data_IF_863438839993
#
_entry.id   IF_863438839993
#
_cell.length_a   1.000
_cell.length_b   1.000
_cell.length_c   1.000
_cell.angle_alpha   90.00
_cell.angle_beta   90.00
_cell.angle_gamma   90.00
#
_symmetry.space_group_name_H-M   'P 1'
#
loop_
_entity.id
_entity.type
_entity.pdbx_description
1 polymer ?
#
# COMPACT_ATOMS: atom_id res chain seq x y z
N UNK A 1 -1.35 47.29 -47.77
CA UNK A 1 -0.29 46.71 -46.31
C UNK A 1 -0.87 45.31 -46.60
N UNK A 2 -1.40 44.68 -47.78
CA UNK A 2 -2.44 43.08 -47.70
C UNK A 2 -1.29 42.04 -48.41
N UNK A 3 -0.30 42.11 -48.64
CA UNK A 3 0.34 41.62 -49.57
C UNK A 3 1.30 40.32 -48.92
N UNK A 4 1.75 40.64 -47.69
CA UNK A 4 2.31 39.99 -46.70
C UNK A 4 2.03 38.66 -46.29
N UNK A 5 0.17 38.16 -46.02
CA UNK A 5 -0.13 37.08 -45.20
C UNK A 5 -0.22 36.04 -46.18
N UNK A 6 -0.13 36.51 -47.82
CA UNK A 6 -0.49 35.26 -48.35
C UNK A 6 0.71 34.63 -49.01
N UNK A 7 2.09 34.90 -48.21
CA UNK A 7 3.04 33.95 -48.84
C UNK A 7 3.57 33.13 -47.10
N UNK A 8 2.46 33.42 -45.89
CA UNK A 8 2.88 32.28 -44.73
C UNK A 8 1.77 30.74 -44.85
N UNK A 9 0.96 31.15 -45.89
CA UNK A 9 0.06 30.00 -46.34
C UNK A 9 0.44 28.91 -47.31
N UNK A 10 1.57 29.09 -47.91
CA UNK A 10 1.94 28.04 -49.34
C UNK A 10 3.27 27.16 -48.41
N UNK A 11 3.60 27.67 -47.00
CA UNK A 11 4.33 26.38 -46.91
C UNK A 11 3.72 25.28 -45.66
N UNK A 12 3.07 25.36 -45.68
CA UNK A 12 2.43 24.38 -45.22
C UNK A 12 2.26 23.15 -45.62
N UNK A 13 3.30 22.14 -46.00
CA UNK A 13 3.89 21.21 -46.73
C UNK A 13 2.72 20.05 -45.29
N UNK A 14 1.61 20.02 -45.53
CA UNK A 14 0.56 18.84 -44.74
C UNK A 14 1.11 17.29 -44.57
N UNK A 15 1.39 17.27 -43.00
CA UNK A 15 1.42 15.26 -42.99
C UNK A 15 0.47 14.74 -43.96
N UNK A 16 1.12 13.54 -44.75
CA UNK A 16 0.25 12.51 -45.87
C UNK A 16 -0.17 12.01 -44.54
N UNK A 17 -1.93 11.37 -45.61
CA UNK A 17 -2.60 10.30 -44.46
C UNK A 17 -1.11 9.20 -44.41
N UNK A 18 -0.86 8.92 -45.52
CA UNK A 18 0.12 8.08 -45.27
C UNK A 18 0.89 7.72 -44.55
N UNK A 19 1.79 8.85 -43.98
CA UNK A 19 2.82 8.98 -42.67
C UNK A 19 2.17 8.90 -41.83
N UNK A 20 0.51 9.00 -41.13
CA UNK A 20 0.33 8.54 -39.84
C UNK A 20 -0.37 7.17 -40.16
N UNK A 21 -0.47 6.69 -41.05
CA UNK A 21 -1.13 5.14 -41.42
C UNK A 21 0.08 4.26 -40.82
N UNK A 22 0.94 4.32 -41.61
CA UNK A 22 2.62 3.68 -40.82
C UNK A 22 2.67 4.01 -39.54
N UNK A 23 2.52 5.38 -38.91
CA UNK A 23 3.03 5.43 -37.58
C UNK A 23 2.04 4.51 -36.66
N UNK A 24 0.60 4.72 -36.67
CA UNK A 24 -0.36 3.52 -35.96
C UNK A 24 0.31 2.51 -36.18
N UNK A 25 0.42 1.84 -37.53
CA UNK A 25 0.38 0.31 -37.40
C UNK A 25 1.65 0.55 -36.72
N UNK A 26 2.80 0.29 -36.85
CA UNK A 26 4.03 0.04 -35.68
C UNK A 26 3.92 0.20 -33.87
N UNK A 27 2.84 1.38 -33.99
CA UNK A 27 2.11 1.81 -32.56
C UNK A 27 1.38 0.40 -32.35
N UNK A 28 0.88 -0.09 -33.25
CA UNK A 28 -0.43 -1.24 -32.90
C UNK A 28 0.61 -2.53 -32.41
N UNK A 29 1.50 -3.26 -33.03
CA UNK A 29 2.45 -4.01 -33.26
C UNK A 29 3.38 -3.92 -32.03
N UNK A 30 4.05 -2.56 -32.01
CA UNK A 30 4.65 -2.33 -30.38
C UNK A 30 3.76 -2.66 -29.21
N UNK A 31 2.20 -1.44 -29.09
CA UNK A 31 1.54 -2.02 -27.57
C UNK A 31 1.21 -3.82 -27.78
N UNK A 32 0.58 -4.39 -29.03
CA UNK A 32 0.19 -5.65 -28.59
C UNK A 32 1.49 -6.71 -28.06
N UNK A 33 2.27 -6.48 -27.57
CA UNK A 33 3.31 -7.12 -27.12
C UNK A 33 3.51 -6.79 -25.88
N UNK A 34 3.65 -4.67 -25.39
CA UNK A 34 3.82 -4.51 -24.56
C UNK A 34 2.80 -4.37 -23.18
N UNK A 35 1.51 -3.98 -23.52
CA UNK A 35 0.42 -4.25 -22.58
C UNK A 35 0.28 -5.31 -21.69
N UNK A 36 0.42 -6.82 -22.62
CA UNK A 36 0.18 -7.82 -21.54
C UNK A 36 1.55 -8.21 -20.54
N UNK A 37 2.74 -7.59 -21.02
CA UNK A 37 4.08 -7.87 -19.48
C UNK A 37 3.54 -6.64 -18.66
N UNK A 38 3.06 -5.73 -18.84
CA UNK A 38 3.00 -4.17 -18.21
C UNK A 38 1.94 -4.59 -17.09
N UNK A 39 0.75 -5.53 -17.61
CA UNK A 39 -0.02 -6.10 -16.38
C UNK A 39 0.29 -6.62 -15.45
N UNK A 40 0.76 -7.53 -15.80
CA UNK A 40 1.54 -8.12 -14.51
C UNK A 40 2.19 -7.47 -14.14
N UNK A 41 3.58 -6.49 -14.16
CA UNK A 41 4.44 -5.86 -13.05
C UNK A 41 3.31 -4.57 -12.70
N UNK A 42 2.42 -4.33 -13.08
CA UNK A 42 1.58 -3.15 -11.91
C UNK A 42 0.93 -4.11 -11.21
N UNK A 43 0.31 -5.32 -11.27
CA UNK A 43 -0.24 -6.51 -10.18
C UNK A 43 0.89 -7.07 -9.25
N UNK A 44 2.24 -7.10 -9.65
CA UNK A 44 3.19 -7.24 -8.53
C UNK A 44 3.95 -5.89 -8.21
N UNK A 45 3.68 -5.01 -8.65
CA UNK A 45 3.80 -3.70 -7.79
C UNK A 45 2.63 -3.23 -7.07
N UNK A 46 1.55 -3.77 -6.98
CA UNK A 46 0.33 -3.39 -6.20
C UNK A 46 0.52 -4.38 -4.90
N UNK A 47 0.99 -5.62 -5.20
CA UNK A 47 1.26 -6.82 -4.32
C UNK A 47 2.31 -6.10 -3.14
N UNK A 48 3.24 -5.96 -4.28
CA UNK A 48 4.44 -5.08 -3.45
C UNK A 48 4.34 -4.25 -2.62
N UNK A 49 3.20 -3.00 -2.88
CA UNK A 49 3.06 -1.94 -2.05
C UNK A 49 2.08 -2.06 -0.92
N UNK A 50 0.98 -3.19 -0.80
CA UNK A 50 0.44 -3.59 0.28
C UNK A 50 0.87 -4.29 1.25
N UNK A 51 2.15 -4.89 0.73
CA UNK A 51 3.22 -5.58 1.74
C UNK A 51 3.77 -4.42 2.27
N UNK A 52 4.48 -3.22 1.74
CA UNK A 52 5.21 -2.77 2.41
C UNK A 52 4.37 -2.08 2.96
N UNK A 53 2.59 -1.64 2.94
CA UNK A 53 1.69 -1.07 4.03
C UNK A 53 1.81 -2.08 4.97
N UNK A 54 1.35 -3.33 5.17
CA UNK A 54 1.60 -4.33 6.06
C UNK A 54 3.20 -4.05 7.40
N UNK A 55 4.06 -4.07 6.78
CA UNK A 55 5.54 -3.77 7.18
C UNK A 55 5.37 -2.38 7.94
N UNK A 56 4.95 -1.35 7.63
CA UNK A 56 4.59 0.18 8.19
C UNK A 56 3.46 -0.11 9.55
N UNK A 57 2.95 -0.66 9.24
CA UNK A 57 1.53 -1.28 10.89
C UNK A 57 2.64 -1.93 11.72
N UNK A 58 3.92 -3.29 10.82
CA UNK A 58 4.04 -3.75 11.93
C UNK A 58 5.57 -2.67 12.42
N UNK A 59 5.56 -2.06 11.91
CA UNK A 59 6.70 -1.06 12.24
C UNK A 59 6.16 -0.03 13.36
N UNK A 60 4.84 0.60 12.90
CA UNK A 60 4.29 1.37 13.96
C UNK A 60 3.52 0.71 15.03
N UNK A 61 3.30 -0.54 15.14
CA UNK A 61 2.91 -1.42 15.97
C UNK A 61 3.41 -1.44 17.19
N UNK A 62 5.22 -2.01 16.76
CA UNK A 62 6.51 -2.61 17.63
C UNK A 62 6.81 -0.93 18.35
N UNK A 63 6.57 0.24 17.64
CA UNK A 63 6.69 1.52 18.09
C UNK A 63 6.21 2.32 19.48
N UNK A 64 4.85 1.98 19.11
CA UNK A 64 4.16 2.07 19.60
C UNK A 64 3.69 1.27 21.27
N UNK A 65 3.86 -0.47 20.88
CA UNK A 65 4.09 -1.25 21.78
C UNK A 65 5.11 -0.91 22.83
N UNK A 66 6.54 -0.45 22.77
CA UNK A 66 7.33 -0.08 23.33
C UNK A 66 6.93 1.26 23.68
N UNK A 67 6.22 1.97 23.52
CA UNK A 67 5.96 3.29 23.90
C UNK A 67 5.12 2.73 25.41
N UNK A 68 3.99 2.08 24.86
CA UNK A 68 3.29 1.88 25.95
C UNK A 68 3.77 1.00 27.03
N UNK A 69 4.75 0.11 26.92
CA UNK A 69 4.65 -0.92 28.18
C UNK A 69 6.29 -0.04 28.74
N UNK A 70 6.70 1.16 28.35
CA UNK A 70 8.07 2.09 29.13
C UNK A 70 6.92 2.81 30.29
N UNK A 71 5.72 3.37 29.68
CA UNK A 71 4.67 4.32 30.22
C UNK A 71 4.25 3.63 31.21
N UNK A 72 3.45 2.29 30.70
CA UNK A 72 3.05 1.72 31.95
C UNK A 72 2.85 0.53 32.66
N UNK A 73 3.89 -0.05 32.03
CA UNK A 73 4.92 -1.48 33.07
C UNK A 73 4.01 -2.10 32.30
N UNK A 74 3.88 -2.62 31.54
CA UNK A 74 2.07 -3.06 30.57
C UNK A 74 2.55 -3.85 29.79
N UNK A 75 1.96 -5.36 29.11
CA UNK A 75 1.74 -5.70 27.83
C UNK A 75 1.18 -4.46 26.89
N UNK A 76 0.95 -4.18 25.76
CA UNK A 76 -0.20 -3.03 25.05
C UNK A 76 -1.59 -3.84 24.64
N UNK A 77 -2.23 -3.72 24.82
CA UNK A 77 -3.54 -4.61 24.62
C UNK A 77 -3.85 -4.12 23.13
N UNK A 78 -4.26 -5.16 21.95
CA UNK A 78 -4.74 -4.86 20.53
C UNK A 78 -6.71 -4.77 21.04
N UNK A 79 -7.17 -3.91 20.37
CA UNK A 79 -9.07 -4.10 20.91
C UNK A 79 -9.79 -3.53 19.37
N UNK A 80 -10.69 -4.01 19.05
CA UNK A 80 -11.37 -4.02 17.75
C UNK A 80 -12.12 -2.47 18.18
N UNK A 81 -11.61 -1.81 19.25
CA UNK A 81 -12.35 -0.48 19.17
C UNK A 81 -11.46 0.66 18.68
N UNK A 82 -11.06 1.67 18.27
CA UNK A 82 -10.79 3.04 18.36
C UNK A 82 -11.60 4.07 19.11
N UNK A 83 -11.09 3.77 20.85
CA UNK A 83 -11.85 4.48 21.41
C UNK A 83 -11.99 5.60 21.27
N UNK A 84 -12.45 6.69 20.11
CA UNK A 84 -12.36 8.16 20.54
C UNK A 84 -11.75 8.89 21.31
N UNK A 85 -11.69 9.05 22.51
CA UNK A 85 -10.88 9.70 23.34
C UNK A 85 -9.83 8.82 24.15
N UNK A 86 -9.49 8.17 23.86
CA UNK A 86 -7.92 7.67 24.58
C UNK A 86 -6.91 7.81 23.72
N UNK A 87 -5.90 9.14 24.00
CA UNK A 87 -4.84 9.46 23.12
C UNK A 87 -3.88 8.26 23.27
N UNK A 88 -4.22 7.39 24.25
CA UNK A 88 -3.05 5.87 24.58
C UNK A 88 -3.37 4.78 24.49
N UNK A 89 -4.69 4.57 23.95
CA UNK A 89 -5.30 2.85 23.31
C UNK A 89 -4.26 2.34 21.79
N UNK A 90 -3.47 1.40 22.01
CA UNK A 90 -2.86 0.86 21.35
C UNK A 90 -2.75 1.05 19.66
N UNK A 91 -4.76 0.68 19.51
CA UNK A 91 -4.89 0.57 18.08
C UNK A 91 -4.95 1.91 17.46
N UNK A 92 -5.05 3.34 18.73
CA UNK A 92 -5.28 4.59 17.92
C UNK A 92 -3.45 5.40 17.88
N UNK A 93 -2.66 4.61 18.48
CA UNK A 93 -1.42 5.03 18.45
C UNK A 93 -0.82 4.62 16.93
N UNK A 94 -1.21 3.15 16.67
CA UNK A 94 -0.60 2.87 15.38
C UNK A 94 -1.58 3.25 14.35
N UNK A 95 -2.71 3.89 14.40
CA UNK A 95 -3.50 4.54 13.04
C UNK A 95 -2.84 5.98 13.10
N UNK A 96 -2.29 6.50 14.45
CA UNK A 96 -2.07 7.62 13.93
C UNK A 96 -1.19 7.71 13.46
N UNK A 97 0.12 6.77 12.84
CA UNK A 97 1.32 6.44 12.38
C UNK A 97 1.48 6.49 11.17
N UNK A 98 0.30 5.44 11.03
CA UNK A 98 -0.31 4.83 9.38
C UNK A 98 -1.21 5.61 8.85
N UNK A 99 -1.56 6.11 9.32
CA UNK A 99 -3.31 7.05 9.01
C UNK A 99 -2.99 7.40 7.40
N UNK A 100 -1.86 7.85 6.80
CA UNK A 100 -1.42 8.19 5.51
C UNK A 100 -1.49 7.65 4.47
N UNK A 101 -0.53 6.02 4.74
CA UNK A 101 -0.75 5.09 3.81
C UNK A 101 -2.09 4.34 3.81
N UNK A 102 -2.67 4.00 5.24
CA UNK A 102 -4.19 3.47 5.14
C UNK A 102 -5.17 4.28 5.71
N UNK A 103 -5.88 4.78 4.99
CA UNK A 103 -6.79 5.69 5.11
C UNK A 103 -8.44 5.59 6.02
N UNK A 104 -8.31 3.96 5.65
CA UNK A 104 -9.37 3.15 6.09
C UNK A 104 -8.94 2.17 7.37
N UNK A 105 -7.76 2.45 8.36
CA UNK A 105 -7.48 1.61 9.20
C UNK A 105 -8.34 1.23 9.80
N UNK A 106 -8.68 -0.06 9.83
CA UNK A 106 -10.06 -0.81 11.27
C UNK A 106 -9.12 -1.49 12.05
N UNK A 107 -9.31 -1.30 13.54
CA UNK A 107 -8.58 -2.25 14.23
C UNK A 107 -9.80 -3.39 14.49
N UNK A 108 -9.11 -4.98 14.73
CA UNK A 108 -10.16 -5.63 14.82
C UNK A 108 -9.40 -6.99 15.84
N UNK A 109 -9.88 -7.85 16.78
CA UNK A 109 -9.56 -8.72 17.39
C UNK A 109 -9.16 -10.15 16.60
N UNK A 110 -10.11 -10.70 15.59
CA UNK A 110 -9.85 -11.42 14.59
C UNK A 110 -9.22 -11.52 13.07
N UNK A 111 -9.58 -12.44 12.40
CA UNK A 111 -8.82 -12.03 11.28
C UNK A 111 -9.20 -11.34 10.18
N UNK A 112 -8.67 -10.44 9.93
CA UNK A 112 -8.84 -8.73 8.65
C UNK A 112 -10.13 -9.55 7.82
N UNK A 113 -11.21 -9.18 7.66
CA UNK A 113 -12.16 -9.91 6.40
C UNK A 113 -12.50 -8.91 5.28
N UNK A 114 -11.69 -7.35 5.76
CA UNK A 114 -12.30 -6.18 4.97
C UNK A 114 -11.16 -5.32 4.78
N UNK A 115 -10.96 -4.85 3.85
CA UNK A 115 -10.10 -3.97 3.46
C UNK A 115 -10.07 -2.90 4.39
N UNK A 116 -8.70 -2.57 4.95
CA UNK A 116 -8.16 -1.43 5.79
C UNK A 116 -8.17 -2.15 7.12
N UNK A 117 -8.72 -3.77 7.65
CA UNK A 117 -8.91 -4.01 8.82
C UNK A 117 -7.41 -4.50 9.01
N UNK A 118 -7.15 -4.67 10.15
CA UNK A 118 -5.69 -4.59 10.99
C UNK A 118 -5.97 -5.45 12.46
N UNK A 119 -5.25 -6.24 12.48
CA UNK A 119 -5.55 -7.03 13.92
C UNK A 119 -3.48 -7.45 14.01
N UNK A 120 -3.08 -6.85 15.55
CA UNK A 120 -1.77 -7.15 15.91
C UNK A 120 -2.11 -8.14 17.14
N UNK A 121 -1.31 -9.03 17.10
CA UNK A 121 -1.02 -9.87 18.59
C UNK A 121 0.69 -9.61 18.71
N UNK A 122 0.29 -9.43 20.46
CA UNK A 122 1.33 -9.17 21.15
C UNK A 122 2.78 -10.83 20.87
N UNK A 123 3.37 -10.70 21.60
CA UNK A 123 3.91 -12.08 22.03
C UNK A 123 3.59 -12.44 23.48
N UNK A 124 3.37 -13.07 23.81
CA UNK A 124 2.41 -14.06 25.26
C UNK A 124 3.69 -14.22 26.36
N UNK A 125 4.84 -14.45 25.95
CA UNK A 125 6.02 -15.01 26.62
C UNK A 125 6.68 -13.80 27.30
N UNK A 126 7.71 -14.21 27.92
CA UNK A 126 8.79 -13.02 28.46
C UNK A 126 8.64 -11.49 28.10
N UNK A 127 8.57 -11.28 26.52
CA UNK A 127 8.61 -10.72 26.16
C UNK A 127 7.68 -9.63 25.73
N UNK A 128 6.65 -8.62 26.47
CA UNK A 128 5.30 -8.18 26.57
C UNK A 128 5.33 -7.17 25.87
N UNK A 129 6.77 -6.50 25.26
CA UNK A 129 6.63 -5.42 24.38
C UNK A 129 6.66 -5.83 22.93
N UNK A 130 6.99 -6.87 22.40
CA UNK A 130 7.19 -7.33 21.14
C UNK A 130 5.87 -7.91 20.29
N UNK A 131 6.23 -7.16 18.72
CA UNK A 131 5.10 -7.45 17.81
C UNK A 131 4.99 -8.89 17.94
N UNK A 132 4.45 -10.15 18.34
CA UNK A 132 4.21 -11.49 17.95
C UNK A 132 3.75 -11.42 15.91
N UNK A 133 2.95 -10.52 15.55
CA UNK A 133 1.88 -10.99 14.41
C UNK A 133 1.23 -9.82 14.28
N UNK A 134 1.15 -9.52 12.61
CA UNK A 134 0.45 -8.53 12.48
C UNK A 134 -0.45 -9.00 11.32
N UNK A 135 -1.60 -8.76 11.31
CA UNK A 135 -2.34 -9.61 9.61
C UNK A 135 -2.93 -7.68 9.36
N UNK A 136 -3.36 -7.96 7.97
CA UNK A 136 -3.90 -6.61 7.41
C UNK A 136 -4.73 -6.85 5.83
N UNK A 137 -5.46 -6.74 6.02
CA UNK A 137 -6.05 -7.09 4.74
C UNK A 137 -6.04 -5.65 3.71
N UNK A 138 -5.55 -6.04 2.64
CA UNK A 138 -4.87 -5.35 1.63
C UNK A 138 -6.25 -4.85 0.79
N UNK A 139 -5.83 -3.64 -0.21
CA UNK A 139 -6.99 -3.23 -0.93
C UNK A 139 -7.04 -4.20 -1.88
N UNK A 140 -6.61 -5.39 -2.18
CA UNK A 140 -6.30 -5.80 -3.08
C UNK A 140 -7.56 -7.45 -2.65
N UNK A 141 -8.08 -7.21 -1.68
CA UNK A 141 -9.30 -8.28 -1.02
C UNK A 141 -7.74 -9.70 -0.67
N UNK A 142 -6.41 -9.20 -0.57
CA UNK A 142 -5.67 -10.15 -0.21
C UNK A 142 -5.30 -10.55 1.45
N UNK A 143 -4.96 -11.30 2.59
CA UNK A 143 -4.63 -11.04 3.89
C UNK A 143 -3.25 -11.17 3.99
N UNK A 144 -2.37 -10.06 3.80
CA UNK A 144 -1.14 -10.29 4.45
C UNK A 144 -0.92 -9.90 5.86
N UNK A 145 -0.20 -11.46 6.10
CA UNK A 145 0.34 -11.56 7.23
C UNK A 145 1.67 -11.48 7.73
N UNK A 146 2.05 -10.93 8.66
CA UNK A 146 3.68 -11.15 9.00
C UNK A 146 3.84 -11.30 10.49
N UNK A 147 4.66 -12.62 10.60
CA UNK A 147 4.70 -13.38 11.80
C UNK A 147 6.40 -12.69 12.09
N UNK A 148 6.58 -12.63 13.71
CA UNK A 148 7.93 -12.83 14.05
C UNK A 148 8.61 -14.55 14.47
N UNK A 149 9.55 -14.53 13.14
CA UNK A 149 9.43 -16.47 14.09
C UNK A 149 11.00 -16.15 14.08
N UNK A 150 12.16 -17.52 14.53
CA UNK A 150 13.46 -17.44 14.99
C UNK A 150 14.24 -17.25 14.38
N UNK A 151 13.82 -17.30 12.60
CA UNK A 151 14.73 -17.04 11.61
C UNK A 151 14.78 -16.11 11.26
N UNK A 152 14.09 -14.85 11.50
CA UNK A 152 13.80 -13.31 10.97
C UNK A 152 12.23 -13.03 10.65
N UNK A 153 10.95 -12.23 11.12
CA UNK A 153 10.27 -12.86 10.54
C UNK A 153 9.53 -13.10 8.99
N UNK A 154 8.67 -13.72 8.95
CA UNK A 154 8.09 -14.19 7.79
C UNK A 154 7.30 -13.08 7.05
N UNK A 155 7.12 -13.16 5.92
CA UNK A 155 5.74 -12.56 5.13
C UNK A 155 4.79 -13.20 4.06
N UNK A 156 3.55 -13.28 4.89
CA UNK A 156 2.82 -14.43 4.15
C UNK A 156 1.70 -13.82 3.31
N UNK A 157 1.29 -14.21 2.25
CA UNK A 157 0.03 -13.35 1.52
C UNK A 157 -0.82 -14.67 1.60
N UNK A 158 -2.35 -14.43 1.58
CA UNK A 158 -3.31 -15.61 1.65
C UNK A 158 -4.56 -15.00 0.76
#
# INVERSE_FOLDING_TARGET
MIQMINKLKKNQKGFTLVELIVVLVILAILAAFTIPAMLGFVNDAKEKAEVSKAREIYVAAQSAATEIYNTTNAAPVWTAALANDKTDAFPLKVQKLVKDDIPNFAPVTTTPGTSGQVNVTMDTGDRAAIVKKVEYMGANGKLITIEENASGGSVTIK
#
